data_IF_494925636476
#
_entry.id   IF_494925636476
#
_cell.length_a   1.000
_cell.length_b   1.000
_cell.length_c   1.000
_cell.angle_alpha   90.00
_cell.angle_beta   90.00
_cell.angle_gamma   90.00
#
_symmetry.space_group_name_H-M   'P 1'
#
loop_
_entity.id
_entity.type
_entity.pdbx_description
1 polymer ?
#
# COMPACT_ATOMS: atom_id res chain seq x y z
N UNK A 1 -14.21 47.08 -46.85
CA UNK A 1 -13.50 47.38 -45.73
C UNK A 1 -12.94 46.05 -45.09
N UNK A 2 -11.62 45.61 -45.70
CA UNK A 2 -10.53 44.33 -45.95
C UNK A 2 -10.60 43.84 -44.49
N UNK A 3 -10.79 42.54 -44.52
CA UNK A 3 -9.99 41.76 -43.49
C UNK A 3 -8.75 40.85 -44.19
N UNK A 4 -7.70 40.90 -43.61
CA UNK A 4 -6.11 40.86 -43.37
C UNK A 4 -6.43 39.38 -43.11
N UNK A 5 -5.95 38.38 -43.75
CA UNK A 5 -5.64 37.15 -43.56
C UNK A 5 -4.12 36.80 -43.58
N UNK A 6 -3.95 36.47 -42.29
CA UNK A 6 -2.61 36.39 -41.56
C UNK A 6 -2.11 34.60 -41.82
N UNK A 7 -1.27 34.43 -43.34
CA UNK A 7 -0.76 33.45 -43.11
C UNK A 7 0.52 32.86 -42.81
N UNK A 8 0.64 31.96 -41.93
CA UNK A 8 1.54 31.45 -41.11
C UNK A 8 2.48 30.53 -42.01
N UNK A 9 3.66 30.45 -42.70
CA UNK A 9 4.16 29.33 -43.43
C UNK A 9 4.76 28.94 -42.45
N UNK A 10 5.08 27.32 -42.50
CA UNK A 10 6.14 26.35 -41.87
C UNK A 10 7.23 26.05 -42.79
N UNK A 11 8.36 26.58 -42.41
CA UNK A 11 9.74 25.94 -42.63
C UNK A 11 10.40 25.34 -41.85
N UNK A 12 11.16 23.65 -42.29
CA UNK A 12 11.89 23.12 -42.46
C UNK A 12 12.49 22.78 -41.33
N UNK A 13 12.23 21.21 -41.45
CA UNK A 13 13.43 20.48 -40.78
C UNK A 13 14.71 20.63 -40.54
N UNK A 14 15.56 20.74 -38.99
CA UNK A 14 16.93 20.72 -38.71
C UNK A 14 17.29 18.97 -38.38
N UNK A 15 17.66 18.16 -38.96
CA UNK A 15 18.13 17.16 -38.77
C UNK A 15 19.48 17.09 -37.56
N UNK A 16 19.82 16.69 -36.51
CA UNK A 16 20.43 16.77 -35.02
C UNK A 16 21.09 15.49 -35.63
N UNK A 17 22.33 15.48 -35.81
CA UNK A 17 23.39 14.00 -36.05
C UNK A 17 23.74 13.81 -34.43
N UNK A 18 23.63 12.91 -34.46
CA UNK A 18 24.10 12.41 -32.90
C UNK A 18 26.12 12.22 -33.30
N UNK A 19 26.63 12.32 -32.32
CA UNK A 19 27.82 11.43 -31.83
C UNK A 19 27.92 11.88 -30.57
N UNK A 20 27.79 11.17 -29.44
CA UNK A 20 28.68 11.08 -28.27
C UNK A 20 28.21 9.70 -27.58
N UNK A 21 28.96 8.32 -27.84
CA UNK A 21 28.79 7.21 -27.86
C UNK A 21 30.22 6.23 -27.61
N UNK A 22 31.65 7.25 -27.41
CA UNK A 22 32.56 7.00 -27.15
C UNK A 22 33.47 7.31 -26.26
N UNK A 23 33.06 7.75 -24.97
CA UNK A 23 34.30 8.22 -24.38
C UNK A 23 33.90 7.80 -22.54
N UNK A 24 33.20 7.03 -22.34
CA UNK A 24 33.42 6.21 -21.35
C UNK A 24 34.15 4.95 -20.70
N UNK A 25 35.18 4.33 -21.62
CA UNK A 25 35.75 3.12 -21.79
C UNK A 25 37.28 3.65 -21.06
N UNK A 26 37.66 5.04 -20.72
CA UNK A 26 38.99 5.45 -20.34
C UNK A 26 39.28 5.71 -19.16
N UNK A 27 38.51 5.49 -18.04
CA UNK A 27 38.35 6.12 -16.82
C UNK A 27 38.29 4.97 -15.87
N UNK A 28 38.33 3.90 -16.53
CA UNK A 28 38.27 2.48 -15.35
C UNK A 28 39.52 1.87 -14.89
N UNK A 29 40.83 2.51 -15.47
CA UNK A 29 41.97 1.78 -15.64
C UNK A 29 43.36 2.61 -15.00
N UNK A 30 42.54 3.53 -14.02
CA UNK A 30 43.60 4.35 -13.37
C UNK A 30 43.52 4.51 -12.02
N UNK A 31 42.76 3.75 -11.00
CA UNK A 31 42.10 3.17 -10.10
C UNK A 31 42.77 2.04 -9.25
N UNK A 32 43.49 0.68 -10.28
CA UNK A 32 43.52 -0.15 -9.49
C UNK A 32 44.92 -0.56 -9.09
N UNK A 33 45.97 0.87 -9.04
CA UNK A 33 47.07 0.63 -8.80
C UNK A 33 47.40 1.51 -7.30
N UNK A 34 46.39 1.44 -6.49
CA UNK A 34 46.64 1.41 -5.28
C UNK A 34 45.93 1.05 -3.96
N UNK A 35 46.06 -0.13 -4.13
CA UNK A 35 45.23 -1.42 -2.76
C UNK A 35 46.15 -2.49 -3.24
N UNK A 36 46.85 -2.69 -1.76
CA UNK A 36 47.49 -3.86 -1.99
C UNK A 36 46.68 -5.14 -2.06
N UNK A 37 47.93 -5.92 -2.54
CA UNK A 37 47.26 -7.34 -2.88
C UNK A 37 46.22 -8.20 -2.06
N UNK A 38 46.18 -7.97 -0.82
CA UNK A 38 45.51 -9.06 -0.12
C UNK A 38 43.90 -7.89 0.18
N UNK A 39 43.58 -6.68 -0.05
CA UNK A 39 42.26 -6.18 -0.47
C UNK A 39 41.61 -6.71 -1.57
N UNK A 40 42.03 -7.11 -2.80
CA UNK A 40 41.53 -7.72 -3.81
C UNK A 40 41.04 -9.34 -3.76
N UNK A 41 41.45 -9.91 -2.64
CA UNK A 41 41.47 -11.14 -2.48
C UNK A 41 40.07 -11.45 -1.66
N UNK A 42 39.52 -9.81 -0.63
CA UNK A 42 38.07 -10.05 0.05
C UNK A 42 37.30 -9.55 -0.86
N UNK A 43 37.47 -8.58 -2.16
CA UNK A 43 36.59 -8.44 -2.92
C UNK A 43 35.92 -9.54 -3.58
N UNK A 44 36.40 -10.58 -4.49
CA UNK A 44 36.35 -11.48 -5.14
C UNK A 44 35.71 -12.29 -3.67
N UNK A 45 35.88 -12.40 -3.19
CA UNK A 45 34.99 -13.71 -1.87
C UNK A 45 33.31 -12.80 -1.63
N UNK A 46 33.83 -11.66 -1.91
CA UNK A 46 32.52 -11.51 -1.50
C UNK A 46 31.10 -11.46 -2.30
N UNK A 47 31.55 -11.12 -3.24
CA UNK A 47 30.63 -11.60 -5.10
C UNK A 47 30.45 -13.07 -5.61
N UNK A 48 31.42 -13.87 -4.91
CA UNK A 48 30.95 -15.30 -5.20
C UNK A 48 30.05 -15.82 -4.16
N UNK A 49 29.33 -15.26 -3.64
CA UNK A 49 28.05 -16.00 -3.15
C UNK A 49 26.27 -15.11 -3.55
N UNK A 50 26.70 -14.52 -4.54
CA UNK A 50 25.25 -14.38 -5.10
C UNK A 50 25.08 -15.36 -6.37
N UNK A 51 25.29 -16.67 -6.20
CA UNK A 51 24.70 -17.56 -7.27
C UNK A 51 22.74 -17.18 -7.70
N UNK A 52 22.52 -16.90 -8.63
CA UNK A 52 21.41 -16.55 -8.90
C UNK A 52 20.95 -17.91 -9.48
N UNK A 53 19.85 -18.11 -8.51
CA UNK A 53 18.79 -19.66 -8.76
C UNK A 53 18.27 -19.37 -10.31
N UNK A 54 19.34 -20.20 -10.70
CA UNK A 54 18.96 -21.20 -11.87
C UNK A 54 17.95 -22.06 -11.74
N UNK A 55 16.40 -22.20 -12.50
CA UNK A 55 15.29 -22.83 -12.16
C UNK A 55 14.70 -22.40 -11.12
N UNK A 56 13.50 -21.61 -11.37
CA UNK A 56 12.01 -21.82 -10.49
C UNK A 56 11.73 -23.21 -10.54
N UNK A 57 11.90 -24.25 -9.35
CA UNK A 57 11.24 -25.32 -9.31
C UNK A 57 9.79 -25.09 -9.32
N UNK A 58 8.89 -25.16 -9.85
CA UNK A 58 8.00 -25.15 -10.14
C UNK A 58 7.15 -25.75 -8.56
N UNK A 59 6.21 -25.01 -7.66
CA UNK A 59 5.80 -25.67 -6.18
C UNK A 59 4.81 -26.79 -6.69
N UNK A 60 5.57 -27.63 -5.68
CA UNK A 60 5.00 -29.40 -5.77
C UNK A 60 3.40 -29.19 -5.73
N UNK A 61 2.78 -30.20 -5.83
CA UNK A 61 1.05 -30.49 -6.64
C UNK A 61 0.49 -29.96 -5.07
N UNK A 62 -0.43 -29.44 -4.45
CA UNK A 62 -1.30 -28.48 -3.94
C UNK A 62 -1.17 -30.13 -2.68
N UNK A 63 -0.98 -30.28 -1.83
CA UNK A 63 -1.00 -30.77 -0.76
C UNK A 63 -2.92 -29.78 -0.53
N UNK A 64 -3.62 -30.98 -0.32
CA UNK A 64 -5.28 -30.90 0.58
C UNK A 64 -4.86 -29.66 1.57
N UNK A 65 -5.84 -28.66 0.94
CA UNK A 65 -6.57 -27.87 1.27
C UNK A 65 -6.99 -28.21 3.19
N UNK A 66 -6.20 -27.93 4.22
CA UNK A 66 -6.87 -28.28 5.54
C UNK A 66 -7.35 -27.04 6.18
N UNK A 67 -8.79 -27.12 5.75
CA UNK A 67 -9.99 -26.72 6.62
C UNK A 67 -9.61 -26.70 7.98
N UNK A 68 -9.27 -25.94 9.03
CA UNK A 68 -8.78 -26.17 10.37
C UNK A 68 -10.64 -26.00 10.66
N UNK A 69 -11.44 -27.10 11.07
CA UNK A 69 -12.77 -27.12 11.88
C UNK A 69 -12.41 -26.09 12.97
N UNK A 70 -13.05 -24.97 13.06
CA UNK A 70 -12.84 -23.94 14.24
C UNK A 70 -12.98 -24.40 15.55
N UNK A 71 -12.88 -24.06 16.87
CA UNK A 71 -13.26 -24.20 17.64
C UNK A 71 -14.51 -23.08 17.60
N UNK A 72 -15.45 -23.48 19.57
CA UNK A 72 -16.37 -22.38 19.45
C UNK A 72 -15.40 -21.01 19.32
N UNK A 73 -15.80 -19.83 18.51
CA UNK A 73 -14.77 -18.64 19.01
C UNK A 73 -13.73 -18.39 17.92
N UNK A 74 -12.90 -19.20 17.35
CA UNK A 74 -12.05 -19.03 16.65
C UNK A 74 -12.44 -18.41 14.97
N UNK A 75 -11.43 -17.94 14.66
CA UNK A 75 -12.26 -17.20 13.17
C UNK A 75 -11.98 -18.30 11.96
N UNK A 76 -13.16 -18.88 11.09
CA UNK A 76 -13.16 -19.81 10.22
C UNK A 76 -11.77 -18.91 9.02
N UNK A 77 -11.49 -20.06 8.67
CA UNK A 77 -9.92 -19.20 8.16
C UNK A 77 -9.68 -20.65 7.04
N UNK A 78 -8.91 -19.48 6.08
CA UNK A 78 -8.04 -20.71 4.83
C UNK A 78 -7.28 -20.10 4.58
N UNK A 79 -5.90 -20.50 4.44
CA UNK A 79 -4.68 -20.11 4.62
C UNK A 79 -4.01 -21.05 3.17
N UNK A 80 -3.21 -19.74 2.56
CA UNK A 80 -2.97 -20.51 1.26
C UNK A 80 -1.73 -19.07 0.62
N UNK A 81 -0.68 -20.10 0.47
CA UNK A 81 0.48 -19.16 0.12
C UNK A 81 0.74 -17.73 0.15
N UNK A 82 0.48 -17.40 1.45
CA UNK A 82 0.84 -15.88 2.06
C UNK A 82 -0.35 -15.58 1.41
N UNK A 83 -1.37 -15.76 1.80
CA UNK A 83 -3.00 -15.45 1.97
C UNK A 83 -3.79 -16.04 3.06
N UNK A 84 -4.55 -15.35 4.01
CA UNK A 84 -5.44 -15.60 4.87
C UNK A 84 -6.91 -14.92 4.03
N UNK A 85 -7.94 -15.61 3.89
CA UNK A 85 -9.14 -15.53 3.49
C UNK A 85 -9.92 -16.01 5.10
N UNK A 86 -10.80 -15.11 6.01
CA UNK A 86 -10.91 -15.81 7.29
C UNK A 86 -12.07 -14.57 7.31
N UNK A 87 -13.06 -15.02 8.02
CA UNK A 87 -14.32 -14.71 8.82
C UNK A 87 -14.75 -14.57 10.29
N UNK A 88 -13.58 -13.71 10.93
CA UNK A 88 -13.68 -12.89 11.92
C UNK A 88 -14.76 -13.46 12.96
N UNK A 89 -16.12 -12.95 12.52
CA UNK A 89 -17.27 -12.62 13.47
C UNK A 89 -18.38 -13.51 13.02
N UNK A 90 -17.70 -15.05 12.34
CA UNK A 90 -18.81 -16.20 11.77
C UNK A 90 -19.14 -15.78 10.13
N UNK A 91 -20.06 -16.76 9.92
CA UNK A 91 -20.69 -16.67 8.64
C UNK A 91 -21.58 -15.68 8.82
N UNK A 92 -21.19 -15.00 7.16
CA UNK A 92 -22.11 -13.43 7.08
C UNK A 92 -23.62 -13.56 7.04
N UNK A 93 -24.23 -12.34 7.30
CA UNK A 93 -25.88 -12.44 7.17
C UNK A 93 -26.66 -12.98 5.86
N UNK A 94 -28.10 -13.16 6.97
CA UNK A 94 -28.88 -14.32 5.73
C UNK A 94 -28.81 -13.80 4.15
N UNK A 95 -28.73 -12.58 3.58
CA UNK A 95 -28.85 -12.54 2.58
C UNK A 95 -27.64 -12.54 1.25
N UNK A 96 -26.35 -13.54 2.21
CA UNK A 96 -25.35 -13.95 0.90
C UNK A 96 -24.52 -12.59 0.84
N UNK A 97 -24.62 -11.53 0.91
CA UNK A 97 -24.03 -10.37 0.90
C UNK A 97 -23.34 -9.44 2.05
N UNK A 98 -21.97 -9.49 1.39
CA UNK A 98 -20.83 -9.04 2.94
C UNK A 98 -20.45 -8.19 2.58
N UNK A 99 -19.51 -7.76 3.33
CA UNK A 99 -18.13 -6.32 3.64
C UNK A 99 -17.02 -6.85 3.47
N UNK A 100 -16.63 -6.46 2.71
CA UNK A 100 -15.05 -7.70 2.12
C UNK A 100 -13.78 -6.36 2.99
N UNK A 101 -13.20 -6.55 3.93
CA UNK A 101 -11.54 -5.92 4.25
C UNK A 101 -10.63 -6.71 3.13
N UNK A 102 -9.67 -6.01 2.37
CA UNK A 102 -8.56 -6.69 1.69
C UNK A 102 -7.73 -5.93 2.42
N UNK A 103 -6.80 -6.88 3.63
CA UNK A 103 -5.77 -5.74 3.93
C UNK A 103 -3.73 -6.40 3.33
N UNK A 104 -3.09 -5.72 3.08
CA UNK A 104 -1.81 -6.17 2.40
C UNK A 104 -0.71 -5.71 3.56
N UNK A 105 -0.04 -6.71 3.73
CA UNK A 105 0.93 -6.87 4.74
C UNK A 105 0.85 -6.49 5.94
N UNK A 106 1.30 -7.52 6.49
CA UNK A 106 1.55 -7.73 8.06
C UNK A 106 0.82 -8.86 8.81
N UNK A 107 0.74 -8.55 10.11
CA UNK A 107 0.51 -10.07 10.54
C UNK A 107 -1.12 -10.65 10.82
N UNK A 108 -1.63 -11.72 10.23
CA UNK A 108 -2.78 -11.55 10.14
C UNK A 108 -3.67 -11.96 11.44
N UNK A 109 -3.08 -12.87 12.26
CA UNK A 109 -3.38 -12.63 13.75
C UNK A 109 -3.85 -11.32 14.63
N UNK A 110 -3.26 -10.45 13.91
CA UNK A 110 -3.18 -9.09 14.63
C UNK A 110 -4.25 -8.29 13.97
N UNK A 111 -4.81 -8.42 12.62
CA UNK A 111 -5.66 -8.00 12.44
C UNK A 111 -7.16 -8.39 12.16
N UNK A 112 -7.25 -9.82 12.15
CA UNK A 112 -8.27 -10.63 12.72
C UNK A 112 -8.32 -10.12 14.39
N UNK A 113 -7.50 -10.08 14.83
CA UNK A 113 -7.80 -9.79 16.70
C UNK A 113 -8.55 -8.28 16.28
N UNK A 114 -7.87 -7.44 15.94
CA UNK A 114 -8.42 -6.09 15.33
C UNK A 114 -9.84 -5.88 14.75
N UNK A 115 -10.10 -6.61 14.25
CA UNK A 115 -11.83 -6.97 13.03
C UNK A 115 -12.83 -7.61 14.57
N UNK A 116 -12.53 -8.32 15.02
CA UNK A 116 -12.90 -8.67 16.39
C UNK A 116 -13.52 -8.02 17.46
N UNK A 117 -12.14 -7.36 17.85
CA UNK A 117 -12.29 -6.14 18.28
C UNK A 117 -13.19 -4.81 18.05
N UNK A 118 -13.29 -4.40 17.28
CA UNK A 118 -13.90 -3.30 16.93
C UNK A 118 -15.42 -3.95 16.40
N UNK A 119 -15.67 -4.84 16.36
CA UNK A 119 -17.42 -5.05 16.20
C UNK A 119 -17.18 -4.79 14.87
N UNK A 120 -16.48 -5.18 13.71
CA UNK A 120 -16.66 -5.28 12.32
C UNK A 120 -16.97 -6.29 11.66
N UNK A 121 -18.34 -6.31 11.00
CA UNK A 121 -18.75 -7.68 10.54
C UNK A 121 -17.95 -7.29 9.05
N UNK A 122 -17.42 -8.21 8.95
CA UNK A 122 -17.38 -8.59 7.14
C UNK A 122 -16.28 -9.39 7.12
N UNK A 123 -16.35 -10.21 6.12
CA UNK A 123 -14.72 -10.78 5.67
C UNK A 123 -13.61 -9.99 5.52
N UNK A 124 -12.57 -11.09 5.48
CA UNK A 124 -11.17 -10.57 5.74
C UNK A 124 -10.57 -11.39 4.45
N UNK A 125 -9.40 -10.71 4.06
CA UNK A 125 -8.42 -11.34 3.21
C UNK A 125 -7.43 -10.56 3.65
N UNK A 126 -6.46 -11.47 3.67
CA UNK A 126 -4.78 -10.81 4.02
C UNK A 126 -4.45 -11.13 3.19
N UNK A 127 -3.09 -10.93 2.71
CA UNK A 127 -1.89 -11.15 1.39
C UNK A 127 -0.65 -10.34 1.83
N UNK A 128 0.26 -11.13 1.87
CA UNK A 128 1.65 -11.18 2.58
C UNK A 128 2.46 -12.10 1.65
N UNK A 129 3.03 -10.76 0.44
CA UNK A 129 4.03 -11.22 -0.46
C UNK A 129 5.77 -11.26 -0.43
N UNK A 130 5.48 -10.76 1.02
CA UNK A 130 7.27 -10.32 1.30
C UNK A 130 7.65 -8.82 1.66
N UNK A 131 8.97 -8.42 1.38
CA UNK A 131 8.94 -6.93 1.83
C UNK A 131 9.40 -6.65 0.97
N UNK A 132 9.28 -4.86 0.91
CA UNK A 132 9.09 -3.92 -0.10
C UNK A 132 7.66 -3.97 -0.75
N UNK A 133 7.45 -2.48 -1.23
CA UNK A 133 6.48 -2.22 -1.95
C UNK A 133 5.95 -2.87 -2.97
N UNK A 134 7.22 -2.47 -3.83
CA UNK A 134 7.46 -3.51 -5.14
C UNK A 134 6.84 -4.84 -5.20
N UNK A 135 6.74 -5.61 -4.59
CA UNK A 135 5.92 -7.62 -4.72
C UNK A 135 4.75 -6.78 -4.64
N UNK A 136 3.87 -5.99 -3.93
CA UNK A 136 2.76 -5.73 -3.91
C UNK A 136 2.16 -5.34 -5.33
N UNK A 137 3.31 -3.95 -5.84
CA UNK A 137 3.23 -3.53 -6.47
C UNK A 137 2.78 -3.88 -7.98
N UNK A 138 3.82 -4.79 -8.12
CA UNK A 138 3.77 -5.77 -9.29
C UNK A 138 2.78 -6.61 -9.27
N UNK A 139 2.37 -7.34 -7.91
CA UNK A 139 1.04 -8.14 -7.84
C UNK A 139 0.01 -7.82 -8.21
N UNK A 140 -0.36 -6.80 -8.57
CA UNK A 140 -1.78 -6.07 -9.13
C UNK A 140 -1.16 -5.10 -10.23
N UNK A 141 -0.28 -5.34 -10.91
CA UNK A 141 0.16 -4.28 -11.99
C UNK A 141 -0.84 -5.20 -13.35
N UNK A 142 -1.25 -6.45 -13.57
CA UNK A 142 -2.28 -6.41 -14.31
C UNK A 142 -3.50 -6.23 -14.34
N UNK A 143 -4.00 -5.63 -15.34
CA UNK A 143 -5.46 -4.78 -15.41
C UNK A 143 -6.46 -5.77 -14.83
N UNK A 144 -6.65 -7.04 -14.95
CA UNK A 144 -7.50 -7.48 -14.60
C UNK A 144 -7.41 -8.47 -12.95
N UNK A 145 -5.97 -7.69 -12.52
CA UNK A 145 -5.43 -8.85 -10.79
C UNK A 145 -6.53 -8.63 -9.83
N UNK A 146 -7.40 -7.20 -9.97
CA UNK A 146 -7.83 -6.70 -8.76
C UNK A 146 -9.45 -7.35 -8.72
N UNK A 147 -9.88 -7.22 -9.98
CA UNK A 147 -10.96 -8.42 -10.19
C UNK A 147 -11.58 -9.54 -10.02
N UNK A 148 -10.07 -10.24 -10.79
CA UNK A 148 -9.25 -11.89 -10.72
C UNK A 148 -9.47 -12.23 -8.96
N UNK A 149 -8.16 -11.28 -8.23
CA UNK A 149 -8.25 -11.76 -6.90
C UNK A 149 -9.88 -11.66 -5.60
N UNK A 150 -10.50 -10.46 -6.13
CA UNK A 150 -11.37 -10.84 -5.62
C UNK A 150 -12.84 -11.56 -5.76
N UNK A 151 -12.42 -11.89 -7.23
CA UNK A 151 -13.55 -13.12 -7.33
C UNK A 151 -13.00 -14.51 -7.10
N UNK A 152 -11.61 -14.69 -6.85
CA UNK A 152 -11.22 -15.90 -5.89
C UNK A 152 -10.93 -15.70 -4.58
N UNK A 153 -11.20 -14.50 -3.64
CA UNK A 153 -11.47 -14.36 -2.61
C UNK A 153 -13.12 -14.54 -2.13
N UNK A 154 -13.86 -14.71 -3.11
CA UNK A 154 -15.02 -15.08 -2.79
C UNK A 154 -15.14 -16.47 -3.03
N UNK A 155 -15.01 -17.02 -3.95
CA UNK A 155 -14.72 -18.56 -4.21
C UNK A 155 -14.30 -19.01 -3.04
N UNK A 156 -13.02 -19.06 -2.66
CA UNK A 156 -12.55 -19.44 -1.12
C UNK A 156 -13.55 -19.45 0.18
N UNK A 157 -14.21 -17.74 -0.11
CA UNK A 157 -15.22 -17.50 1.45
C UNK A 157 -16.36 -18.14 1.04
N UNK A 158 -16.99 -18.88 0.11
CA UNK A 158 -17.87 -19.93 0.04
C UNK A 158 -17.59 -20.93 0.61
N UNK A 159 -16.53 -21.72 0.77
CA UNK A 159 -15.95 -22.85 1.29
C UNK A 159 -16.29 -22.48 2.68
N UNK A 160 -16.08 -21.59 3.46
CA UNK A 160 -16.08 -21.15 4.74
C UNK A 160 -17.93 -20.70 4.78
N UNK A 161 -18.29 -20.30 4.18
CA UNK A 161 -20.13 -19.68 4.57
C UNK A 161 -20.39 -19.61 3.20
N UNK A 162 -21.03 -21.08 2.63
CA UNK A 162 -22.00 -21.13 1.56
C UNK A 162 -23.10 -20.49 0.99
N UNK A 163 -23.33 -19.87 2.06
CA UNK A 163 -24.48 -18.68 1.54
C UNK A 163 -23.30 -17.49 0.96
N UNK A 164 -21.81 -16.98 1.11
CA UNK A 164 -21.77 -16.29 0.95
C UNK A 164 -21.73 -16.02 -1.06
N UNK A 165 -21.90 -14.47 -1.15
CA UNK A 165 -21.99 -14.21 -3.04
C UNK A 165 -21.42 -13.21 -2.88
N UNK A 166 -21.56 -11.85 -3.64
CA UNK A 166 -20.71 -10.92 -3.49
C UNK A 166 -20.19 -9.91 -2.98
N UNK A 167 -19.26 -9.27 -2.47
CA UNK A 167 -18.94 -8.20 -1.59
C UNK A 167 -19.92 -7.13 -1.81
N UNK A 168 -20.75 -6.58 -0.88
CA UNK A 168 -21.30 -5.19 -1.15
C UNK A 168 -20.91 -4.23 -1.21
N UNK A 169 -19.46 -4.08 -0.39
CA UNK A 169 -18.28 -2.93 -0.05
C UNK A 169 -17.45 -3.55 -0.12
N UNK A 170 -16.23 -3.03 -0.56
CA UNK A 170 -14.93 -2.89 -0.70
C UNK A 170 -13.90 -2.21 0.33
N UNK A 171 -13.08 -2.55 1.29
CA UNK A 171 -12.23 -1.73 1.68
C UNK A 171 -10.86 -2.22 1.31
N UNK A 172 -9.69 -1.83 1.34
CA UNK A 172 -8.37 -1.45 0.73
C UNK A 172 -8.11 -1.04 2.17
N UNK A 173 -6.74 -2.04 2.43
CA UNK A 173 -6.40 -1.78 3.79
C UNK A 173 -4.78 -1.83 3.53
N UNK A 174 -3.77 -1.65 4.46
CA UNK A 174 -2.41 -1.96 4.24
C UNK A 174 -1.45 -1.43 5.49
N UNK A 175 -0.66 -1.85 5.84
CA UNK A 175 0.31 -1.55 6.62
C UNK A 175 1.59 -1.53 6.00
N UNK A 176 2.67 -0.81 6.31
CA UNK A 176 3.51 -0.41 5.32
C UNK A 176 4.13 -0.52 4.09
N UNK A 177 4.41 -1.56 3.76
CA UNK A 177 4.68 -2.21 2.31
C UNK A 177 3.68 -2.32 1.16
N UNK A 178 2.13 -2.49 2.08
CA UNK A 178 1.45 -3.19 1.30
C UNK A 178 0.42 -1.62 0.60
N UNK A 179 0.69 -0.59 0.59
CA UNK A 179 0.70 0.44 0.26
C UNK A 179 0.72 0.28 -1.39
N UNK A 180 1.43 -0.49 -1.93
CA UNK A 180 1.80 -0.49 -3.49
C UNK A 180 0.77 -1.12 -3.86
N UNK A 181 -0.38 -2.22 -3.83
CA UNK A 181 -1.37 -2.93 -3.94
C UNK A 181 -2.40 -1.87 -3.85
N UNK A 182 -2.37 -1.17 -3.08
CA UNK A 182 -3.52 -0.41 -2.92
C UNK A 182 -2.90 1.16 -4.07
N UNK A 183 -2.00 1.45 -4.01
CA UNK A 183 -1.87 2.13 -5.37
C UNK A 183 -2.21 1.71 -6.52
N UNK A 184 -1.67 -0.05 -6.68
CA UNK A 184 -1.97 0.06 -8.28
C UNK A 184 -3.51 -0.35 -8.48
N UNK A 185 -4.42 -0.36 -7.57
CA UNK A 185 -5.63 -0.74 -7.91
C UNK A 185 -6.07 0.92 -7.97
N UNK A 186 -6.18 1.50 -7.19
CA UNK A 186 -6.78 2.91 -6.95
C UNK A 186 -6.18 3.93 -8.44
N UNK A 187 -4.97 3.19 -9.10
CA UNK A 187 -4.90 4.25 -10.52
C UNK A 187 -5.59 3.85 -11.43
N UNK A 188 -6.27 2.96 -11.51
CA UNK A 188 -7.69 2.32 -12.53
C UNK A 188 -9.06 2.65 -11.71
N UNK A 189 -9.42 4.27 -12.46
CA UNK A 189 -10.65 4.70 -12.31
C UNK A 189 -11.96 3.86 -12.04
N UNK A 190 -12.05 2.49 -13.27
CA UNK A 190 -12.70 1.61 -12.81
C UNK A 190 -12.92 0.89 -11.98
N UNK A 191 -11.68 0.48 -11.52
CA UNK A 191 -10.95 -0.35 -9.98
C UNK A 191 -11.59 0.52 -8.52
N UNK A 192 -11.16 1.82 -8.98
CA UNK A 192 -10.94 2.91 -7.73
C UNK A 192 -12.42 3.53 -7.52
N UNK A 193 -13.59 3.09 -8.59
CA UNK A 193 -14.92 3.20 -8.51
C UNK A 193 -15.77 2.12 -7.07
N UNK A 194 -15.04 0.59 -7.29
CA UNK A 194 -15.68 -0.39 -6.77
C UNK A 194 -14.83 -0.38 -5.40
N UNK A 195 -14.21 0.25 -5.08
CA UNK A 195 -13.39 0.67 -3.39
C UNK A 195 -14.37 1.71 -2.79
N UNK A 196 -14.86 1.12 -1.41
CA UNK A 196 -15.81 2.36 -0.67
C UNK A 196 -14.38 2.86 0.19
N UNK A 197 -13.57 2.44 1.03
CA UNK A 197 -12.60 2.47 1.99
C UNK A 197 -10.98 2.21 1.66
N UNK A 198 -10.43 3.42 1.89
CA UNK A 198 -9.10 2.74 1.95
C UNK A 198 -8.11 3.48 3.78
N UNK A 199 -7.86 2.29 3.98
CA UNK A 199 -7.28 2.08 5.35
C UNK A 199 -5.43 2.03 5.34
N UNK A 200 -4.54 3.17 5.86
CA UNK A 200 -3.39 3.03 5.50
C UNK A 200 -2.89 3.50 6.96
N UNK A 201 -2.12 2.04 7.67
CA UNK A 201 -1.22 2.42 8.93
C UNK A 201 0.34 2.76 8.29
N UNK A 202 0.62 3.60 8.61
CA UNK A 202 2.13 3.95 8.45
C UNK A 202 2.48 3.70 7.23
N UNK A 203 2.06 3.14 6.30
CA UNK A 203 2.29 2.91 4.78
C UNK A 203 1.99 3.56 3.54
N UNK A 204 2.42 4.61 3.20
CA UNK A 204 1.98 5.83 1.91
C UNK A 204 3.68 5.84 1.81
N UNK A 205 4.32 5.55 0.79
CA UNK A 205 5.48 6.02 0.13
C UNK A 205 5.26 6.56 -1.14
N UNK A 206 6.51 7.59 -1.58
CA UNK A 206 6.75 7.73 -2.93
C UNK A 206 8.17 7.82 -3.24
N UNK A 207 8.97 8.09 -4.13
CA UNK A 207 9.59 8.63 -4.44
C UNK A 207 10.46 10.36 -4.44
N UNK A 208 11.46 10.69 -4.57
CA UNK A 208 11.96 11.80 -4.27
C UNK A 208 12.30 12.14 -5.76
N UNK A 209 12.30 13.10 -6.75
CA UNK A 209 12.51 13.96 -7.96
C UNK A 209 13.00 14.89 -7.91
N UNK A 210 14.05 15.58 -8.53
CA UNK A 210 14.64 16.77 -9.01
C UNK A 210 16.00 16.70 -7.97
N UNK A 211 16.63 17.66 -7.27
CA UNK A 211 17.58 17.74 -7.24
C UNK A 211 17.27 17.49 -5.32
N UNK A 212 18.59 16.14 -4.77
CA UNK A 212 18.43 15.58 -3.59
C UNK A 212 18.03 16.58 -2.62
N UNK A 213 18.46 17.84 -3.02
CA UNK A 213 18.41 19.16 -1.70
C UNK A 213 17.33 19.35 -1.07
N UNK A 214 16.28 19.11 -2.38
CA UNK A 214 14.66 19.93 -2.10
C UNK A 214 13.77 18.67 -1.78
N UNK A 215 14.29 17.10 -1.68
CA UNK A 215 13.14 16.50 -1.56
C UNK A 215 11.69 16.81 -1.94
N UNK A 216 11.26 16.95 -3.19
CA UNK A 216 10.33 16.93 -3.48
C UNK A 216 10.00 15.43 -3.95
N UNK A 217 8.81 15.45 -3.27
CA UNK A 217 8.07 13.83 -3.63
C UNK A 217 7.75 13.87 -5.21
N UNK A 218 7.35 12.32 -5.14
CA UNK A 218 7.08 12.02 -6.56
C UNK A 218 5.50 11.66 -6.51
N UNK A 219 4.98 13.06 -7.57
CA UNK A 219 3.28 12.77 -7.16
C UNK A 219 3.02 11.45 -8.07
N UNK A 220 3.54 11.14 -9.00
CA UNK A 220 3.15 9.65 -9.77
C UNK A 220 1.88 9.30 -8.97
N UNK A 221 2.96 8.72 -7.54
CA UNK A 221 2.02 7.62 -6.96
C UNK A 221 1.00 7.88 -5.34
N UNK A 222 1.08 9.80 -5.76
CA UNK A 222 0.26 10.04 -4.67
C UNK A 222 -1.03 10.96 -5.48
N UNK A 223 -1.03 10.77 -6.68
CA UNK A 223 -2.18 11.04 -7.46
C UNK A 223 -3.43 10.53 -7.44
N UNK A 224 -3.36 9.23 -7.45
CA UNK A 224 -4.62 8.27 -7.33
C UNK A 224 -5.43 8.19 -5.58
N UNK A 225 -4.35 8.41 -4.18
CA UNK A 225 -4.60 8.83 -3.24
C UNK A 225 -5.31 10.25 -3.01
N UNK A 226 -4.72 11.06 -3.82
CA UNK A 226 -4.78 12.64 -3.75
C UNK A 226 -6.49 13.04 -4.10
N UNK A 227 -6.77 12.17 -5.27
CA UNK A 227 -8.24 11.82 -6.03
C UNK A 227 -9.10 11.43 -5.48
N UNK A 228 -8.57 10.22 -4.43
CA UNK A 228 -9.43 9.33 -3.48
C UNK A 228 -9.41 10.42 -1.98
N UNK A 229 -8.26 11.30 -1.69
CA UNK A 229 -8.99 12.07 -0.86
C UNK A 229 -9.94 13.04 -0.97
N UNK A 230 -10.22 13.37 -2.42
CA UNK A 230 -11.31 14.88 -2.77
C UNK A 230 -12.47 13.76 -2.68
N UNK A 231 -12.59 12.83 -2.78
CA UNK A 231 -14.07 12.15 -2.72
C UNK A 231 -14.17 11.15 -1.49
N UNK A 232 -13.72 11.26 -0.59
CA UNK A 232 -13.55 11.13 1.33
C UNK A 232 -13.98 12.19 1.30
N UNK A 233 -13.37 13.16 1.62
CA UNK A 233 -13.63 14.33 1.79
C UNK A 233 -15.16 15.15 1.77
N UNK A 234 -15.39 15.02 0.33
CA UNK A 234 -17.17 14.76 0.06
C UNK A 234 -18.42 14.04 0.58
N UNK A 235 -17.65 12.88 1.45
CA UNK A 235 -18.19 12.04 2.43
C UNK A 235 -18.57 11.12 1.25
N UNK A 236 -18.46 10.48 -0.15
CA UNK A 236 -18.45 9.74 -0.92
C UNK A 236 -17.69 7.94 -0.77
N UNK A 237 -16.40 8.55 -0.14
CA UNK A 237 -15.53 7.35 0.25
C UNK A 237 -14.96 7.88 1.79
N UNK A 238 -14.06 6.75 2.06
CA UNK A 238 -13.68 6.53 3.06
C UNK A 238 -12.05 6.67 3.20
N UNK A 239 -11.05 7.58 3.25
CA UNK A 239 -9.84 7.71 3.56
C UNK A 239 -9.03 7.70 4.87
N UNK A 240 -8.62 6.54 5.15
CA UNK A 240 -8.45 7.35 6.76
C UNK A 240 -6.82 6.51 6.70
N UNK A 241 -5.72 7.56 7.46
CA UNK A 241 -4.23 7.36 7.34
C UNK A 241 -3.81 7.55 8.42
N UNK A 242 -2.81 6.87 9.27
CA UNK A 242 -2.03 6.95 10.25
C UNK A 242 -0.32 7.14 9.52
N UNK A 243 0.05 7.66 10.44
CA UNK A 243 1.53 8.31 10.16
C UNK A 243 2.52 8.41 11.43
N UNK A 244 4.14 7.59 11.10
CA UNK A 244 4.88 8.34 12.30
C UNK A 244 5.73 9.50 12.23
N UNK A 245 6.39 9.47 12.72
CA UNK A 245 7.55 10.41 12.67
C UNK A 245 8.89 9.69 12.19
N UNK A 246 9.07 8.91 11.43
CA UNK A 246 10.00 7.94 11.58
C UNK A 246 10.27 9.09 9.85
N UNK A 247 11.62 9.31 9.92
CA UNK A 247 12.44 10.22 8.72
C UNK A 247 13.14 8.87 7.79
N UNK A 248 12.66 9.20 6.60
CA UNK A 248 13.95 8.23 5.53
C UNK A 248 14.41 9.14 4.53
N UNK A 249 15.81 8.67 4.35
CA UNK A 249 16.34 9.80 3.58
C UNK A 249 16.21 9.42 2.00
N UNK A 250 15.92 8.20 1.76
CA UNK A 250 15.69 8.02 0.19
C UNK A 250 14.97 8.23 -0.93
N UNK A 251 13.53 8.28 0.27
CA UNK A 251 12.18 8.14 -0.05
C UNK A 251 11.24 9.31 0.75
N UNK A 252 10.03 9.37 0.29
CA UNK A 252 8.91 10.20 0.72
C UNK A 252 8.58 9.41 2.30
N UNK A 253 8.58 9.91 3.72
CA UNK A 253 8.19 9.47 4.72
C UNK A 253 6.88 9.32 4.73
N UNK A 254 6.28 8.47 5.70
CA UNK A 254 4.54 8.62 5.78
C UNK A 254 4.21 9.91 5.89
N UNK A 255 4.82 10.88 7.00
CA UNK A 255 4.52 12.11 7.37
C UNK A 255 4.80 13.60 6.11
N UNK A 256 5.61 13.22 5.11
CA UNK A 256 5.58 13.78 4.20
C UNK A 256 4.58 13.75 3.21
N UNK A 257 4.11 12.25 3.07
CA UNK A 257 3.09 12.16 1.95
C UNK A 257 1.78 12.58 3.00
N UNK A 258 1.39 12.30 3.79
CA UNK A 258 0.18 12.79 4.60
C UNK A 258 0.10 13.93 4.67
N UNK A 259 1.03 14.94 4.95
CA UNK A 259 1.21 16.42 4.40
C UNK A 259 0.74 16.63 2.61
N UNK A 260 1.15 15.64 1.79
CA UNK A 260 1.27 16.43 0.72
C UNK A 260 -0.33 16.19 0.32
N UNK A 261 -0.64 14.84 1.16
CA UNK A 261 -2.49 14.73 0.55
C UNK A 261 -3.38 15.65 1.57
N UNK A 262 -2.92 16.29 2.06
CA UNK A 262 -3.67 17.72 3.23
C UNK A 262 -3.84 18.74 2.46
N UNK A 263 -1.88 19.36 1.45
CA UNK A 263 -2.32 20.68 1.21
C UNK A 263 -3.32 20.34 -0.28
N UNK A 264 -3.15 19.18 -0.62
CA UNK A 264 -3.81 19.10 -1.98
C UNK A 264 -5.04 19.11 -1.73
N UNK A 265 -5.76 18.30 -0.53
CA UNK A 265 -7.67 18.80 -0.47
C UNK A 265 -7.59 20.50 0.47
N UNK A 266 -6.56 21.13 0.60
CA UNK A 266 -6.86 22.54 1.14
C UNK A 266 -7.04 21.96 2.66
N UNK A 267 -6.64 21.32 3.29
CA UNK A 267 -6.68 20.89 4.75
C UNK A 267 -5.21 21.00 5.44
N UNK A 268 -5.86 21.54 7.02
CA UNK A 268 -4.78 21.78 7.80
C UNK A 268 -4.89 20.96 8.72
N UNK A 269 -3.75 19.78 9.34
CA UNK A 269 -3.96 18.95 10.46
C UNK A 269 -4.10 20.26 11.63
N UNK A 270 -4.42 19.50 12.39
CA UNK A 270 -4.39 20.23 14.06
C UNK A 270 -3.62 19.47 15.16
N UNK A 271 -2.34 20.20 15.74
CA UNK A 271 -1.69 19.70 16.97
C UNK A 271 -2.53 19.11 17.81
N UNK A 272 -2.04 18.25 18.07
CA UNK A 272 -2.74 17.20 19.36
C UNK A 272 -1.72 16.65 20.40
N UNK A 273 -2.35 16.69 21.49
CA UNK A 273 -1.26 15.61 22.58
C UNK A 273 -1.63 15.00 23.34
N UNK A 274 -2.35 13.84 22.46
CA UNK A 274 -3.10 12.56 23.39
C UNK A 274 -2.59 11.20 23.49
N UNK A 275 -2.04 10.66 24.69
CA UNK A 275 -1.82 9.37 24.93
C UNK A 275 -3.13 8.89 23.56
N UNK A 276 -2.40 7.58 22.68
CA UNK A 276 -2.49 6.45 21.44
C UNK A 276 -3.35 5.39 22.25
N UNK A 277 -3.59 4.89 21.78
CA UNK A 277 -3.68 3.35 22.02
C UNK A 277 -2.82 2.59 22.65
N UNK A 278 -1.25 2.35 22.30
CA UNK A 278 -0.08 1.85 22.74
C UNK A 278 0.69 2.62 23.70
N UNK A 279 1.50 2.29 24.58
CA UNK A 279 1.97 2.64 25.67
C UNK A 279 2.75 3.99 25.34
N UNK A 280 3.62 3.70 24.10
CA UNK A 280 4.60 4.52 23.51
C UNK A 280 3.87 5.62 22.35
N UNK A 281 3.01 5.28 21.79
CA UNK A 281 1.89 6.27 21.12
C UNK A 281 1.44 7.61 21.73
N UNK A 282 1.87 8.64 20.96
CA UNK A 282 1.31 9.29 21.40
C UNK A 282 0.82 10.47 20.09
N UNK A 283 -0.55 10.78 19.54
CA UNK A 283 -1.38 11.56 18.60
C UNK A 283 -0.60 13.14 18.79
N UNK A 284 -0.06 13.37 18.02
CA UNK A 284 0.16 15.11 17.32
C UNK A 284 -0.06 15.18 16.65
N UNK A 285 -1.10 14.91 15.77
CA UNK A 285 -1.75 15.71 14.86
C UNK A 285 -3.06 15.29 14.71
N UNK A 286 -4.02 15.76 14.08
CA UNK A 286 -5.20 15.11 13.59
C UNK A 286 -6.03 16.16 12.59
N UNK A 287 -6.17 15.49 11.85
CA UNK A 287 -6.78 15.76 10.61
C UNK A 287 -8.52 15.32 10.35
N UNK A 288 -9.47 16.02 10.43
CA UNK A 288 -10.64 15.36 9.99
C UNK A 288 -11.45 16.27 9.16
N UNK A 289 -11.68 15.65 7.70
CA UNK A 289 -13.12 15.96 7.30
C UNK A 289 -13.79 15.76 6.01
N UNK A 290 -15.20 15.91 6.48
CA UNK A 290 -16.18 15.02 6.15
C UNK A 290 -15.51 13.25 6.00
N UNK A 291 -15.45 12.44 5.22
CA UNK A 291 -15.20 11.06 5.66
C UNK A 291 -13.53 10.95 5.16
N UNK A 292 -12.15 11.74 5.28
CA UNK A 292 -11.40 12.15 5.00
C UNK A 292 -10.24 12.52 6.47
N UNK A 293 -9.77 11.21 6.79
CA UNK A 293 -8.93 11.37 7.99
C UNK A 293 -7.52 11.29 8.56
N UNK A 294 -6.82 11.92 9.17
CA UNK A 294 -5.42 11.62 8.93
C UNK A 294 -4.83 11.93 10.63
N UNK A 295 -4.49 10.64 11.01
CA UNK A 295 -3.70 11.10 12.35
C UNK A 295 -2.38 10.50 12.25
N UNK A 296 -1.12 11.38 13.09
CA UNK A 296 0.23 11.35 13.35
C UNK A 296 0.63 10.96 14.66
N UNK A 297 1.30 10.12 14.42
CA UNK A 297 1.55 9.25 15.96
C UNK A 297 3.33 9.59 16.38
N UNK A 298 3.64 9.96 17.39
CA UNK A 298 5.36 10.07 17.99
C UNK A 298 5.26 8.70 17.70
N UNK A 299 6.67 8.61 17.59
CA UNK A 299 8.16 7.51 17.20
C UNK A 299 8.51 7.53 15.86
N UNK A 300 9.58 7.73 15.92
CA UNK A 300 10.88 7.39 14.85
C UNK A 300 11.67 6.41 14.71
N UNK A 301 10.71 5.03 15.44
CA UNK A 301 11.43 3.52 15.21
C UNK A 301 11.04 1.99 15.07
N UNK A 302 11.28 1.34 14.48
CA UNK A 302 10.66 0.46 14.20
C UNK A 302 9.60 -0.20 15.17
N UNK A 303 9.80 0.42 16.55
CA UNK A 303 8.78 -0.22 17.02
C UNK A 303 7.77 0.34 17.07
N UNK A 304 7.86 1.84 16.57
CA UNK A 304 6.61 2.82 16.48
C UNK A 304 5.97 2.39 14.99
N UNK A 305 6.85 1.83 14.28
CA UNK A 305 6.41 1.47 13.42
C UNK A 305 4.81 0.31 13.53
N UNK A 306 5.78 -0.85 13.62
CA UNK A 306 4.97 -1.75 14.44
C UNK A 306 3.63 -2.04 15.19
N UNK A 307 3.56 -0.65 15.82
CA UNK A 307 2.77 -0.37 16.89
C UNK A 307 1.47 0.22 16.18
N UNK A 308 1.99 0.64 14.75
CA UNK A 308 0.74 1.22 13.47
C UNK A 308 -0.19 0.12 13.14
N UNK A 309 0.35 -1.00 13.09
CA UNK A 309 -0.55 -2.27 12.64
C UNK A 309 -1.16 -3.06 13.85
N UNK A 310 -0.56 -3.11 15.58
CA UNK A 310 -1.18 -3.75 16.55
C UNK A 310 -2.48 -2.78 17.28
N UNK A 311 -2.44 -0.98 16.48
CA UNK A 311 -3.50 -0.06 17.33
C UNK A 311 -4.41 0.10 16.00
N UNK A 312 -4.38 -0.83 14.43
CA UNK A 312 -5.42 -0.61 13.40
C UNK A 312 -6.72 -0.85 13.95
N UNK A 313 -6.72 -1.61 14.55
CA UNK A 313 -8.14 -1.99 14.84
C UNK A 313 -8.93 -0.48 16.08
N UNK A 314 -8.03 -0.05 16.70
CA UNK A 314 -7.85 1.01 17.60
C UNK A 314 -8.18 2.34 16.89
N UNK A 315 -7.25 2.50 15.71
CA UNK A 315 -7.29 3.98 14.70
C UNK A 315 -8.16 3.79 13.58
N UNK A 316 -7.99 2.83 13.17
CA UNK A 316 -8.64 2.97 11.45
C UNK A 316 -9.70 2.60 11.29
N UNK A 317 -10.10 1.10 12.03
CA UNK A 317 -11.47 0.20 11.60
C UNK A 317 -12.40 1.12 12.58
N UNK A 318 -12.21 2.09 13.30
CA UNK A 318 -13.45 2.74 13.86
C UNK A 318 -14.30 3.67 12.82
N UNK A 319 -13.23 4.18 12.21
CA UNK A 319 -13.59 5.30 10.84
C UNK A 319 -14.39 4.04 10.04
N UNK A 320 -14.06 3.06 9.98
CA UNK A 320 -14.82 1.64 8.66
C UNK A 320 -16.02 1.41 9.26
N UNK A 321 -16.10 1.45 10.21
CA UNK A 321 -17.30 0.59 11.28
C UNK A 321 -18.65 1.87 11.01
N UNK A 322 -17.92 3.08 11.46
CA UNK A 322 -18.77 4.14 11.68
C UNK A 322 -19.76 4.42 10.12
N UNK A 323 -18.52 4.36 8.90
CA UNK A 323 -19.13 4.36 7.34
C UNK A 323 -20.27 3.03 7.30
N UNK A 324 -19.92 1.59 7.73
CA UNK A 324 -20.37 0.87 7.28
C UNK A 324 -21.71 0.48 7.94
N UNK A 325 -21.58 1.46 9.26
CA UNK A 325 -22.95 0.70 10.38
C UNK A 325 -24.04 2.03 9.49
N UNK A 326 -23.93 3.11 8.98
CA UNK A 326 -24.57 3.78 8.27
C UNK A 326 -25.74 3.13 7.78
#
# INVERSE_FOLDING_TARGET
MGVGMVRVTWQSRARMKWPAMIIALALASFLLSALGQDDVVRVHRAHAAAQVPTQRELPQPLRALRIAQPGEGEPRRIVQHGRVISVPTGCLSVNGSYDLVLHFHGAPEALEAAVVRSGLDSALAIVNLGIGSGVYDQAFAAPDSFPVFVADVSRNLRKLCPQAREPKRIALSAWSAGYGAVWRILERSGQAERVDAVLLADGLHTGLVGPEQQRNLDPIKLEPFAMFAELAKNGEKLLAITHTAINTLEYGSTTETAQYLLERAGIEAKPESVPGPRPDMRLTSKADYGAFHILGFSGNNKQAHADQLHAFGDTLLPYLRERWHK
#
